data_IF_520316816383
#
_entry.id   IF_520316816383
#
_cell.length_a   1.000
_cell.length_b   1.000
_cell.length_c   1.000
_cell.angle_alpha   90.00
_cell.angle_beta   90.00
_cell.angle_gamma   90.00
#
_symmetry.space_group_name_H-M   'P 1'
#
loop_
_entity.id
_entity.type
_entity.pdbx_description
1 polymer ?
#
# COMPACT_ATOMS: atom_id res chain seq x y z
N UNK A 1 -8.09 -22.10 28.43
CA UNK A 1 -7.15 -21.45 29.19
C UNK A 1 -5.97 -21.67 28.32
N UNK A 2 -5.52 -21.59 27.28
CA UNK A 2 -4.36 -21.55 26.54
C UNK A 2 -4.71 -20.23 25.18
N UNK A 3 -5.68 -19.90 24.88
CA UNK A 3 -6.02 -18.74 24.26
C UNK A 3 -5.74 -17.22 24.74
N UNK A 4 -6.11 -17.40 26.20
CA UNK A 4 -6.13 -15.75 26.97
C UNK A 4 -4.99 -15.36 26.82
N UNK A 5 -3.87 -16.20 27.10
CA UNK A 5 -2.32 -15.87 27.66
C UNK A 5 -1.85 -15.80 26.34
N UNK A 6 -2.33 -15.87 24.91
CA UNK A 6 -1.85 -15.95 23.81
C UNK A 6 -2.50 -14.65 23.15
N UNK A 7 -3.14 -14.17 23.57
CA UNK A 7 -4.07 -13.23 23.08
C UNK A 7 -3.61 -11.82 24.16
N UNK A 8 -3.60 -12.26 25.58
CA UNK A 8 -2.28 -10.89 26.14
C UNK A 8 -1.01 -10.89 25.72
N UNK A 9 -0.30 -11.66 25.16
CA UNK A 9 1.21 -11.57 24.58
C UNK A 9 1.01 -11.27 23.37
N UNK A 10 -0.25 -11.37 22.41
CA UNK A 10 -0.11 -10.50 21.38
C UNK A 10 -0.63 -9.47 21.19
N UNK A 11 -1.44 -8.79 22.06
CA UNK A 11 -1.68 -7.17 22.63
C UNK A 11 -0.85 -6.80 22.91
N UNK A 12 0.15 -7.24 24.04
CA UNK A 12 1.37 -6.76 24.68
C UNK A 12 2.20 -6.47 23.54
N UNK A 13 2.94 -7.41 22.31
CA UNK A 13 3.64 -7.22 21.74
C UNK A 13 3.16 -5.74 20.18
N UNK A 14 1.87 -5.76 20.38
CA UNK A 14 1.56 -5.06 19.09
C UNK A 14 1.47 -3.26 19.51
N UNK A 15 1.22 -3.42 21.03
CA UNK A 15 1.00 -2.18 21.84
C UNK A 15 2.43 -1.48 21.88
N UNK A 16 3.54 -2.45 22.29
CA UNK A 16 5.08 -1.99 22.10
C UNK A 16 5.51 -1.89 20.70
N UNK A 17 5.09 -2.63 19.78
CA UNK A 17 5.64 -2.35 18.55
C UNK A 17 5.21 -0.79 17.75
N UNK A 18 3.64 -0.16 18.63
CA UNK A 18 3.04 1.23 18.25
C UNK A 18 3.58 1.60 18.99
N UNK A 19 4.65 1.98 20.40
CA UNK A 19 4.80 2.97 21.03
C UNK A 19 6.32 3.25 20.55
N UNK A 20 7.45 1.84 20.33
CA UNK A 20 8.40 1.94 19.50
C UNK A 20 8.40 2.60 17.98
N UNK A 21 7.48 2.47 17.43
CA UNK A 21 7.30 3.46 16.21
C UNK A 21 7.00 4.37 16.50
N UNK A 22 5.98 4.97 17.25
CA UNK A 22 5.64 6.55 17.69
C UNK A 22 7.07 7.21 17.99
N UNK A 23 7.76 6.71 18.65
CA UNK A 23 9.42 7.05 19.16
C UNK A 23 9.88 7.28 17.76
N UNK A 24 10.24 6.61 17.16
CA UNK A 24 11.30 6.45 16.01
C UNK A 24 10.79 7.63 14.87
N UNK A 25 9.46 7.96 14.82
CA UNK A 25 8.53 8.81 13.86
C UNK A 25 9.17 10.29 14.26
N UNK A 26 8.85 10.58 15.41
CA UNK A 26 9.30 11.70 15.94
C UNK A 26 10.50 11.67 17.22
N UNK A 27 11.07 11.61 16.74
CA UNK A 27 12.72 11.36 18.17
C UNK A 27 12.63 12.66 19.08
N UNK A 28 12.22 14.06 18.49
CA UNK A 28 12.78 15.22 18.94
C UNK A 28 11.41 15.95 19.59
N UNK A 29 10.07 14.58 19.99
CA UNK A 29 8.71 14.85 20.70
C UNK A 29 8.99 14.00 21.59
N UNK A 30 8.67 14.09 23.30
CA UNK A 30 8.66 13.75 24.03
C UNK A 30 7.62 12.90 24.74
N UNK A 31 6.77 11.34 24.67
CA UNK A 31 5.88 11.26 24.60
C UNK A 31 5.53 11.51 25.91
N UNK A 32 4.55 11.83 26.59
CA UNK A 32 4.21 11.97 28.17
C UNK A 32 3.28 10.43 28.24
N UNK A 33 3.06 10.30 29.72
CA UNK A 33 2.29 9.61 29.94
C UNK A 33 0.36 9.51 29.60
N UNK A 34 0.30 10.42 29.17
CA UNK A 34 -1.45 10.15 28.08
C UNK A 34 -1.50 10.32 26.68
N UNK A 35 -0.39 10.26 25.95
CA UNK A 35 0.25 10.30 25.08
C UNK A 35 0.61 8.89 24.52
N UNK A 36 1.32 8.37 25.49
CA UNK A 36 1.48 6.89 25.58
C UNK A 36 0.02 5.82 25.75
N UNK A 37 -0.53 6.50 26.44
CA UNK A 37 -2.00 5.70 27.20
C UNK A 37 -2.92 5.66 25.43
N UNK A 38 -3.03 6.60 25.20
CA UNK A 38 -3.48 6.93 23.89
C UNK A 38 -3.33 6.27 22.39
N UNK A 39 -1.47 5.94 22.57
CA UNK A 39 -1.12 5.26 21.51
C UNK A 39 -1.45 3.67 22.18
N UNK A 40 -1.53 3.15 23.28
CA UNK A 40 -2.07 2.15 23.31
C UNK A 40 -3.36 1.92 22.89
N UNK A 41 -4.13 2.76 23.15
CA UNK A 41 -6.07 2.47 23.17
C UNK A 41 -6.11 2.43 21.45
N UNK A 42 -5.51 2.89 20.68
CA UNK A 42 -5.45 3.19 19.25
C UNK A 42 -4.99 1.58 18.59
N UNK A 43 -3.86 1.88 19.33
CA UNK A 43 -3.22 0.35 18.93
C UNK A 43 -3.93 -0.99 19.31
N UNK A 44 -4.35 -1.20 20.75
CA UNK A 44 -5.41 -2.09 20.89
C UNK A 44 -6.99 -2.19 20.14
N UNK A 45 -7.22 -0.86 19.58
CA UNK A 45 -8.69 -0.87 19.03
C UNK A 45 -8.40 -1.22 17.70
N UNK A 46 -7.44 -0.90 17.19
CA UNK A 46 -6.67 -1.09 15.89
C UNK A 46 -6.53 -3.33 15.76
N UNK A 47 -6.04 -3.48 16.71
CA UNK A 47 -5.68 -4.56 16.88
C UNK A 47 -7.13 -5.87 17.07
N UNK A 48 -7.97 -5.55 18.11
CA UNK A 48 -9.17 -6.22 18.31
C UNK A 48 -10.00 -5.89 16.68
N UNK A 49 -10.20 -4.70 16.24
CA UNK A 49 -10.84 -5.12 15.06
C UNK A 49 -10.28 -5.44 14.20
N UNK A 50 -8.87 -5.86 13.88
CA UNK A 50 -7.95 -6.74 12.61
C UNK A 50 -8.76 -7.85 12.98
N UNK A 51 -8.28 -8.69 14.01
CA UNK A 51 -7.97 -9.83 15.01
C UNK A 51 -10.17 -10.31 14.69
N UNK A 52 -10.83 -9.47 14.63
CA UNK A 52 -12.23 -9.46 14.82
C UNK A 52 -12.88 -9.82 12.94
N UNK A 53 -11.94 -9.12 12.27
CA UNK A 53 -12.49 -9.25 10.56
C UNK A 53 -11.71 -10.84 10.73
N UNK A 54 -10.11 -10.93 10.96
CA UNK A 54 -9.20 -12.19 10.56
C UNK A 54 -10.25 -13.60 10.98
N UNK A 55 -10.48 -13.04 11.69
CA UNK A 55 -11.59 -14.70 12.85
C UNK A 55 -12.62 -14.51 12.11
N UNK A 56 -13.19 -13.70 11.29
CA UNK A 56 -14.75 -13.86 10.71
C UNK A 56 -14.32 -14.64 9.35
N UNK A 57 -13.56 -13.63 8.64
CA UNK A 57 -12.92 -14.33 7.79
C UNK A 57 -12.53 -15.65 7.48
N UNK A 58 -11.56 -16.35 8.68
CA UNK A 58 -11.32 -17.83 9.14
C UNK A 58 -12.68 -18.84 8.95
N UNK A 59 -13.26 -18.17 9.75
CA UNK A 59 -14.96 -18.84 10.48
C UNK A 59 -15.80 -18.83 9.37
N UNK A 60 -16.04 -18.43 8.36
CA UNK A 60 -16.41 -18.42 7.13
C UNK A 60 -16.55 -18.97 6.23
N UNK A 61 -15.18 -19.64 6.45
CA UNK A 61 -14.44 -20.06 4.97
C UNK A 61 -14.01 -18.94 3.85
N UNK A 62 -13.41 -19.23 2.94
CA UNK A 62 -13.42 -18.03 1.52
C UNK A 62 -14.02 -17.63 0.96
N UNK A 63 -15.09 -17.52 1.52
CA UNK A 63 -16.11 -16.44 1.27
C UNK A 63 -16.06 -14.81 1.45
N UNK A 64 -14.43 -14.28 0.53
CA UNK A 64 -14.80 -12.68 0.92
C UNK A 64 -16.01 -11.91 1.07
N UNK A 65 -17.54 -12.37 0.76
CA UNK A 65 -18.84 -11.47 0.33
C UNK A 65 -19.39 -11.67 2.25
N UNK A 66 -19.03 -12.54 2.83
CA UNK A 66 -19.53 -12.32 4.58
C UNK A 66 -18.28 -11.53 5.22
N UNK A 67 -17.13 -12.08 4.58
CA UNK A 67 -16.43 -11.16 5.16
C UNK A 67 -16.47 -9.74 5.49
N UNK A 68 -16.66 -9.10 3.94
CA UNK A 68 -16.96 -7.73 3.46
C UNK A 68 -17.82 -6.96 4.05
N UNK A 69 -19.29 -7.60 4.57
CA UNK A 69 -20.44 -7.52 5.29
C UNK A 69 -20.08 -6.74 6.93
N UNK A 70 -18.87 -7.61 6.97
CA UNK A 70 -17.91 -7.50 8.69
C UNK A 70 -17.64 -5.86 8.92
N UNK A 71 -16.89 -5.33 7.16
CA UNK A 71 -16.56 -4.23 7.31
C UNK A 71 -17.76 -2.70 7.48
N UNK A 72 -16.86 -1.83 7.83
CA UNK A 72 -18.78 -0.36 7.69
C UNK A 72 -18.24 -0.24 6.29
N UNK A 73 -19.64 0.47 6.00
CA UNK A 73 -19.92 0.96 4.57
C UNK A 73 -18.43 1.97 4.00
N UNK A 74 -18.31 2.48 4.91
CA UNK A 74 -17.24 3.60 4.93
C UNK A 74 -16.02 3.25 4.72
N UNK A 75 -15.63 1.94 5.25
CA UNK A 75 -14.51 1.34 5.06
C UNK A 75 -14.80 0.70 3.50
N UNK A 76 -15.21 -0.28 3.13
CA UNK A 76 -15.77 -0.53 1.82
C UNK A 76 -15.71 0.70 0.84
N UNK A 77 -16.28 1.88 1.34
CA UNK A 77 -16.32 2.70 0.03
C UNK A 77 -14.72 3.08 -0.19
N UNK A 78 -14.10 3.57 0.93
CA UNK A 78 -12.54 3.56 0.89
C UNK A 78 -12.01 2.68 0.20
N UNK A 79 -12.13 1.58 0.53
CA UNK A 79 -11.50 0.37 -0.57
C UNK A 79 -11.79 0.43 -1.58
N UNK A 80 -12.99 1.14 -2.44
CA UNK A 80 -13.10 0.49 -3.27
C UNK A 80 -12.56 2.06 -4.43
N UNK A 81 -12.85 3.38 -3.71
CA UNK A 81 -11.66 4.64 -3.62
C UNK A 81 -10.08 4.29 -3.75
N UNK A 82 -9.58 3.39 -2.85
CA UNK A 82 -8.22 4.08 -2.87
C UNK A 82 -7.88 3.01 -4.06
N UNK A 83 -8.64 2.20 -5.00
CA UNK A 83 -8.19 1.76 -6.07
C UNK A 83 -8.56 2.35 -7.42
N UNK A 84 -9.47 3.01 -6.95
CA UNK A 84 -9.76 4.12 -8.12
C UNK A 84 -8.69 5.38 -8.58
N UNK A 85 -8.05 5.22 -9.66
CA UNK A 85 -6.53 6.03 -9.91
C UNK A 85 -6.39 6.48 -9.09
N UNK A 86 -4.98 6.60 -7.93
CA UNK A 86 -4.94 7.38 -7.23
C UNK A 86 -3.69 8.14 -7.84
N UNK A 87 -2.84 8.08 -8.76
CA UNK A 87 -1.79 8.49 -9.14
C UNK A 87 -2.23 8.61 -10.49
N UNK A 88 -1.95 8.08 -11.56
CA UNK A 88 -1.93 8.71 -13.12
C UNK A 88 -2.14 7.29 -13.89
N UNK A 89 -2.45 7.70 -15.42
CA UNK A 89 -2.57 6.88 -16.21
C UNK A 89 -1.10 6.83 -17.02
N UNK A 90 -0.73 5.35 -17.81
CA UNK A 90 0.15 5.67 -18.99
C UNK A 90 -0.28 5.04 -19.78
N UNK A 91 -1.02 5.66 -21.22
CA UNK A 91 -1.11 5.64 -22.33
C UNK A 91 0.08 4.87 -23.44
N UNK A 92 -0.03 3.71 -23.67
CA UNK A 92 1.31 3.85 -24.27
C UNK A 92 0.57 3.75 -26.22
N UNK A 93 1.39 4.00 -26.91
CA UNK A 93 1.02 4.03 -28.43
C UNK A 93 2.20 3.39 -29.09
N UNK A 94 2.41 2.22 -29.38
CA UNK A 94 3.10 1.08 -29.79
C UNK A 94 3.35 1.38 -31.35
N UNK A 95 2.59 2.10 -31.97
CA UNK A 95 3.10 2.61 -33.78
C UNK A 95 3.80 3.91 -33.70
N UNK A 96 2.94 5.31 -32.46
CA UNK A 96 4.10 6.19 -32.72
C UNK A 96 5.11 6.17 -31.80
N UNK A 97 5.80 4.96 -30.92
CA UNK A 97 6.47 4.71 -30.28
C UNK A 97 6.45 6.21 -28.77
N UNK A 98 5.16 6.27 -28.86
CA UNK A 98 4.62 7.22 -27.50
C UNK A 98 4.39 7.08 -26.05
N UNK A 99 4.45 7.09 -25.21
CA UNK A 99 3.97 6.97 -23.49
C UNK A 99 3.73 8.35 -23.21
N UNK A 100 1.69 8.22 -22.97
CA UNK A 100 1.73 9.76 -22.44
C UNK A 100 0.87 9.66 -21.11
N UNK A 101 1.27 10.36 -20.48
CA UNK A 101 0.79 10.07 -18.77
C UNK A 101 0.05 11.07 -18.51
N UNK A 102 -0.73 10.83 -17.98
CA UNK A 102 -2.06 11.77 -17.34
C UNK A 102 -2.69 11.19 -16.30
N UNK A 103 -3.16 12.37 -15.62
CA UNK A 103 -4.20 12.02 -14.16
C UNK A 103 -5.30 12.83 -15.23
N UNK A 104 -6.59 12.76 -14.63
CA UNK A 104 -8.06 12.81 -14.60
C UNK A 104 -8.18 14.07 -15.89
N UNK A 105 -7.95 13.49 -17.22
CA UNK A 105 -7.52 13.94 -18.26
C UNK A 105 -6.55 15.17 -18.37
N UNK A 106 -5.58 15.25 -17.37
CA UNK A 106 -4.54 16.14 -17.64
C UNK A 106 -3.02 16.15 -17.64
N UNK A 107 -2.46 16.90 -18.39
CA UNK A 107 -0.92 16.37 -18.37
C UNK A 107 -0.47 16.01 -17.03
N UNK A 108 0.49 15.27 -16.86
CA UNK A 108 0.64 15.19 -15.59
C UNK A 108 2.21 15.10 -15.67
N UNK A 109 3.00 14.41 -16.42
CA UNK A 109 4.27 14.28 -17.41
C UNK A 109 4.48 14.62 -18.78
N UNK A 110 5.69 14.79 -19.21
CA UNK A 110 5.29 15.31 -20.46
C UNK A 110 5.18 13.94 -21.40
N UNK A 111 5.08 13.62 -22.72
CA UNK A 111 5.01 12.50 -23.14
C UNK A 111 6.47 11.94 -23.32
N UNK A 112 6.30 10.67 -23.33
CA UNK A 112 8.12 10.06 -23.64
C UNK A 112 8.09 9.18 -25.21
N UNK A 113 9.08 9.77 -25.35
CA UNK A 113 9.44 8.75 -26.93
C UNK A 113 9.89 7.70 -26.88
N UNK A 114 9.31 6.17 -26.60
CA UNK A 114 10.09 4.86 -26.65
C UNK A 114 10.52 4.59 -27.62
N UNK A 115 11.32 5.64 -28.00
CA UNK A 115 12.52 5.17 -29.81
C UNK A 115 13.88 4.83 -29.10
N UNK A 116 14.38 4.12 -27.50
CA UNK A 116 15.28 4.30 -27.09
C UNK A 116 15.24 3.96 -25.90
N UNK A 117 16.16 2.56 -25.86
CA UNK A 117 16.12 1.74 -24.15
C UNK A 117 16.22 2.57 -23.06
N UNK A 118 16.61 3.96 -23.33
CA UNK A 118 16.44 4.84 -22.26
C UNK A 118 15.36 5.18 -21.65
N UNK A 119 14.47 5.67 -22.73
CA UNK A 119 13.27 6.38 -22.32
C UNK A 119 11.78 5.20 -21.93
N UNK A 120 12.64 3.84 -22.69
CA UNK A 120 11.61 2.80 -22.19
C UNK A 120 11.74 2.35 -20.50
N UNK A 121 12.89 2.62 -20.28
CA UNK A 121 13.30 2.74 -18.93
C UNK A 121 12.77 3.03 -18.27
N UNK A 122 12.63 4.65 -18.29
CA UNK A 122 11.94 5.89 -17.80
C UNK A 122 10.35 5.99 -17.59
N UNK A 123 10.02 5.18 -18.93
CA UNK A 123 8.26 5.00 -18.68
C UNK A 123 8.06 3.77 -17.74
N UNK A 124 9.04 2.69 -17.57
CA UNK A 124 8.69 1.43 -16.56
C UNK A 124 9.23 1.94 -15.48
N UNK A 125 9.91 2.58 -15.39
CA UNK A 125 10.59 3.23 -13.81
C UNK A 125 8.94 4.09 -13.29
N UNK A 126 8.22 5.21 -13.94
CA UNK A 126 7.28 5.46 -13.71
C UNK A 126 6.34 4.76 -13.18
N UNK A 127 6.13 3.73 -14.28
CA UNK A 127 4.89 2.75 -14.17
C UNK A 127 5.18 1.93 -12.77
N UNK A 128 5.96 1.16 -12.78
CA UNK A 128 6.61 0.47 -11.55
C UNK A 128 6.73 1.91 -10.26
N UNK A 129 6.55 3.14 -10.07
CA UNK A 129 6.60 3.77 -9.26
C UNK A 129 4.96 4.24 -8.84
N UNK A 130 4.48 4.36 -9.72
CA UNK A 130 2.81 4.06 -10.08
C UNK A 130 2.50 2.74 -9.28
N UNK A 131 2.61 1.64 -8.97
CA UNK A 131 2.06 0.91 -8.96
C UNK A 131 2.36 0.75 -7.47
N UNK A 132 3.81 0.88 -6.82
CA UNK A 132 4.25 1.03 -5.32
C UNK A 132 3.61 1.99 -4.59
N UNK A 133 3.47 2.87 -5.37
CA UNK A 133 2.28 4.56 -4.43
C UNK A 133 1.23 3.83 -3.97
N UNK A 134 0.39 3.13 -5.37
CA UNK A 134 -0.98 2.92 -5.18
C UNK A 134 -1.05 1.35 -4.20
N UNK A 135 -0.47 0.66 -4.13
CA UNK A 135 -0.34 -0.17 -3.23
C UNK A 135 -0.31 -0.11 -1.43
N UNK A 136 0.98 0.91 -1.71
CA UNK A 136 0.76 2.12 -0.10
C UNK A 136 -0.51 2.81 0.17
N UNK A 137 -0.98 3.65 -0.62
CA UNK A 137 -2.34 4.05 -0.47
C UNK A 137 -3.73 2.98 -0.03
N UNK A 138 -3.56 1.50 -0.76
CA UNK A 138 -4.63 0.90 -0.42
C UNK A 138 -4.37 0.33 1.12
N UNK A 139 -3.38 -0.23 1.24
CA UNK A 139 -2.57 -0.48 2.85
C UNK A 139 -3.45 0.47 3.79
N UNK A 140 -2.90 1.74 3.58
CA UNK A 140 -3.37 3.04 4.05
C UNK A 140 -4.80 2.67 4.59
N UNK A 141 -5.97 2.79 3.51
CA UNK A 141 -7.27 2.87 2.97
C UNK A 141 -7.47 1.42 3.96
N UNK A 142 -7.21 0.23 3.85
CA UNK A 142 -7.73 -1.10 4.73
C UNK A 142 -7.27 -0.94 5.92
N UNK A 143 -6.08 0.16 6.47
CA UNK A 143 -6.28 0.49 7.75
C UNK A 143 -7.35 1.56 8.33
N UNK A 144 -8.02 2.08 7.39
CA UNK A 144 -8.62 3.37 7.71
C UNK A 144 -7.97 4.61 8.10
N UNK A 145 -7.32 4.78 6.85
CA UNK A 145 -6.23 6.11 7.15
C UNK A 145 -6.41 6.66 5.94
N UNK A 146 -7.25 7.59 5.80
CA UNK A 146 -7.78 8.45 4.59
C UNK A 146 -6.41 9.05 3.80
N UNK A 147 -6.29 8.57 2.56
CA UNK A 147 -5.52 9.53 2.29
C UNK A 147 -5.40 10.50 1.00
N UNK A 148 -5.56 11.89 1.33
CA UNK A 148 -5.84 13.40 0.04
C UNK A 148 -5.92 13.23 -1.14
N UNK A 149 -6.50 13.42 -1.88
CA UNK A 149 -6.15 13.14 -3.20
C UNK A 149 -5.62 14.60 -4.05
N UNK A 150 -4.04 14.68 -3.88
CA UNK A 150 -3.28 16.06 -4.08
C UNK A 150 -2.57 15.60 -5.06
N UNK A 151 -2.10 16.05 -5.96
CA UNK A 151 -1.58 15.90 -7.01
C UNK A 151 0.03 16.24 -6.76
N UNK A 152 0.21 17.17 -5.81
CA UNK A 152 1.57 17.61 -5.59
C UNK A 152 2.25 16.63 -4.79
N UNK A 153 1.44 16.30 -3.73
CA UNK A 153 2.12 15.11 -3.08
C UNK A 153 2.26 13.94 -3.91
N UNK A 154 1.48 13.66 -4.68
CA UNK A 154 1.68 12.28 -5.68
C UNK A 154 3.05 12.57 -6.13
N UNK A 155 2.81 13.83 -6.97
CA UNK A 155 4.36 14.20 -7.69
C UNK A 155 5.76 13.59 -6.94
N UNK A 156 5.60 14.15 -5.83
CA UNK A 156 6.76 13.79 -4.79
C UNK A 156 6.81 12.67 -4.29
N UNK A 157 5.71 11.63 -3.97
CA UNK A 157 5.88 10.61 -3.80
C UNK A 157 6.56 9.36 -4.95
N UNK A 158 5.92 9.83 -6.06
CA UNK A 158 6.19 9.33 -7.30
C UNK A 158 8.25 9.59 -7.38
N UNK A 159 8.53 10.52 -7.23
CA UNK A 159 9.64 11.07 -7.29
C UNK A 159 10.65 10.06 -6.33
N UNK A 160 10.16 10.13 -5.15
CA UNK A 160 10.79 9.36 -4.35
C UNK A 160 11.05 7.95 -4.71
N UNK A 161 9.69 7.13 -4.89
CA UNK A 161 9.85 6.06 -5.38
C UNK A 161 11.02 5.58 -6.25
N UNK A 162 10.98 6.39 -7.73
CA UNK A 162 11.57 6.37 -8.69
C UNK A 162 13.36 7.09 -8.68
N UNK A 163 13.38 7.56 -7.25
CA UNK A 163 14.93 8.00 -6.96
C UNK A 163 15.46 6.52 -6.20
N UNK A 164 14.55 5.40 -5.50
CA UNK A 164 15.16 4.01 -5.19
C UNK A 164 15.29 3.32 -5.77
N UNK A 165 14.05 3.83 -7.36
CA UNK A 165 14.59 2.58 -7.89
C UNK A 165 15.87 1.95 -8.91
N UNK A 166 16.63 3.69 -8.74
CA UNK A 166 17.94 3.44 -9.42
C UNK A 166 19.43 2.91 -8.23
N UNK A 167 18.64 2.55 -7.12
CA UNK A 167 19.40 2.35 -6.17
C UNK A 167 19.30 0.81 -5.56
N UNK A 168 17.93 0.07 -5.77
CA UNK A 168 17.63 -1.31 -5.25
C UNK A 168 16.59 -2.04 -6.40
N UNK A 169 16.77 -2.79 -7.01
CA UNK A 169 16.75 -4.16 -7.79
C UNK A 169 15.24 -4.82 -6.90
N UNK A 170 14.76 -4.70 -5.67
CA UNK A 170 14.32 -5.58 -5.14
C UNK A 170 12.08 -5.44 -5.68
N UNK A 171 12.34 -3.64 -5.23
CA UNK A 171 10.81 -2.77 -5.60
C UNK A 171 10.51 -3.40 -7.12
N UNK A 172 11.94 -3.86 -8.40
CA UNK A 172 11.20 -4.14 -9.51
C UNK A 172 10.78 -5.59 -9.66
N UNK A 173 11.47 -6.46 -8.91
CA UNK A 173 11.05 -7.46 -8.65
C UNK A 173 9.98 -7.90 -8.06
N UNK A 174 9.61 -7.35 -7.05
CA UNK A 174 7.93 -7.62 -6.42
C UNK A 174 6.72 -6.68 -7.22
N UNK A 175 7.11 -5.98 -8.03
CA UNK A 175 6.35 -5.26 -9.10
C UNK A 175 6.15 -6.36 -9.99
N UNK A 176 7.10 -7.26 -10.57
CA UNK A 176 7.17 -8.22 -11.60
C UNK A 176 6.66 -9.68 -11.07
N UNK A 177 6.81 -9.89 -9.85
CA UNK A 177 5.70 -10.64 -9.17
C UNK A 177 4.30 -10.77 -9.42
N UNK A 178 4.26 -9.30 -8.73
CA UNK A 178 2.56 -8.92 -9.05
C UNK A 178 2.29 -8.90 -9.86
N UNK A 179 2.77 -9.20 -11.22
CA UNK A 179 2.46 -8.26 -12.88
C UNK A 179 2.61 -10.22 -13.12
N UNK A 180 2.90 -10.75 -13.06
CA UNK A 180 2.88 -12.60 -13.08
C UNK A 180 1.94 -12.78 -12.45
N UNK A 181 1.19 -12.87 -11.80
CA UNK A 181 -0.06 -13.14 -10.75
C UNK A 181 -0.98 -12.35 -11.00
N UNK A 182 -1.53 -11.40 -11.83
CA UNK A 182 -2.28 -10.90 -12.35
C UNK A 182 -3.41 -11.45 -12.63
N UNK A 183 -3.56 -12.56 -13.26
CA UNK A 183 -4.88 -13.88 -13.54
C UNK A 183 -5.25 -14.31 -12.27
N UNK A 184 -4.15 -14.47 -11.05
CA UNK A 184 -4.96 -15.10 -9.95
C UNK A 184 -4.77 -14.23 -8.56
N UNK A 185 -6.18 -13.13 -8.56
CA UNK A 185 -6.20 -12.30 -7.89
C UNK A 185 -5.75 -12.59 -6.41
N UNK A 186 -5.98 -13.90 -6.12
CA UNK A 186 -5.44 -14.01 -4.48
C UNK A 186 -3.93 -13.66 -4.42
N UNK A 187 -2.91 -14.52 -5.20
CA UNK A 187 -2.23 -14.17 -5.54
C UNK A 187 -1.36 -13.02 -5.44
N UNK A 188 -1.62 -12.33 -6.57
CA UNK A 188 -1.75 -10.77 -6.98
C UNK A 188 -1.98 -10.02 -5.81
N UNK A 189 -2.87 -9.73 -4.83
CA UNK A 189 -3.49 -9.19 -3.67
C UNK A 189 -2.24 -9.64 -2.36
N UNK A 190 -1.86 -10.48 -2.05
CA UNK A 190 -1.12 -11.24 -1.29
C UNK A 190 0.50 -10.88 -1.87
N UNK A 191 0.94 -10.52 -2.94
CA UNK A 191 2.17 -9.80 -3.58
C UNK A 191 2.13 -8.65 -3.30
N UNK A 192 1.07 -7.66 -3.58
CA UNK A 192 0.80 -6.58 -3.32
C UNK A 192 1.24 -6.25 -1.69
N UNK A 193 0.49 -6.75 -0.92
CA UNK A 193 0.98 -6.48 0.55
C UNK A 193 2.31 -7.09 0.65
N UNK A 194 2.91 -8.39 0.43
CA UNK A 194 4.79 -8.72 0.31
C UNK A 194 5.56 -7.19 -0.30
N UNK A 195 5.29 -6.68 -1.35
CA UNK A 195 5.39 -5.69 -1.75
C UNK A 195 5.74 -4.59 -0.56
N UNK A 196 4.30 -4.26 0.23
CA UNK A 196 4.29 -3.32 1.23
C UNK A 196 4.81 -3.49 2.79
N UNK A 197 5.46 -4.74 2.62
CA UNK A 197 6.37 -5.27 4.33
C UNK A 197 7.68 -4.88 3.54
N UNK A 198 8.10 -4.78 2.62
CA UNK A 198 9.08 -5.03 1.88
C UNK A 198 9.49 -3.53 1.93
N UNK A 199 8.68 -2.55 1.48
CA UNK A 199 8.76 -1.46 1.79
C UNK A 199 8.93 -0.59 2.80
N UNK A 200 8.29 -1.46 3.84
CA UNK A 200 8.26 -1.12 5.54
C UNK A 200 9.64 -1.10 6.00
N UNK A 201 10.43 -2.88 5.70
CA UNK A 201 11.61 -2.85 5.98
C UNK A 201 12.54 -2.24 5.82
N UNK A 202 12.66 -1.50 4.72
CA UNK A 202 13.61 -0.72 3.58
C UNK A 202 13.17 1.04 4.22
N UNK A 203 12.16 1.19 4.83
CA UNK A 203 11.58 2.68 5.13
C UNK A 203 11.11 3.19 4.49
N UNK A 204 11.23 2.66 3.17
CA UNK A 204 10.41 3.33 1.86
C UNK A 204 8.80 3.69 2.28
N UNK A 205 8.23 2.81 2.84
CA UNK A 205 6.60 3.10 3.19
C UNK A 205 6.55 4.07 4.17
N UNK A 206 7.44 4.74 4.88
CA UNK A 206 7.62 5.68 5.70
C UNK A 206 7.80 6.79 5.22
N UNK A 207 8.38 7.14 4.28
CA UNK A 207 8.96 7.77 3.25
C UNK A 207 7.82 8.64 2.61
N UNK A 208 6.95 7.23 2.26
CA UNK A 208 6.23 7.70 1.23
C UNK A 208 4.98 8.35 2.36
N UNK A 209 4.61 7.74 2.90
CA UNK A 209 3.21 7.69 3.65
C UNK A 209 3.56 9.25 4.53
N UNK A 210 4.47 9.72 4.77
CA UNK A 210 4.91 11.04 5.61
C UNK A 210 4.52 11.95 4.41
N UNK A 211 4.93 11.63 3.37
CA UNK A 211 4.75 12.92 2.22
C UNK A 211 3.89 12.55 2.18
N UNK A 212 2.26 11.77 1.54
CA UNK A 212 0.96 11.65 1.47
C UNK A 212 0.27 12.57 2.12
N UNK A 213 1.02 12.54 3.68
CA UNK A 213 0.40 12.91 4.70
C UNK A 213 1.11 14.16 5.41
N UNK A 214 1.60 15.03 4.42
CA UNK A 214 2.73 15.77 5.00
C UNK A 214 1.88 17.01 5.59
N UNK A 215 0.66 17.44 5.92
CA UNK A 215 -0.08 17.78 6.25
C UNK A 215 -0.67 18.17 7.84
N UNK A 216 -0.07 16.44 7.70
CA UNK A 216 -0.63 15.68 9.34
C UNK A 216 -0.32 16.55 10.82
N UNK A 217 -0.47 17.14 11.65
CA UNK A 217 -0.04 17.69 12.57
C UNK A 217 0.39 16.28 13.23
N UNK A 218 2.08 16.57 13.88
CA UNK A 218 2.69 15.65 14.43
C UNK A 218 2.03 14.70 15.16
N UNK A 219 0.93 15.34 16.31
CA UNK A 219 0.29 14.42 17.05
C UNK A 219 -0.54 13.62 16.32
N UNK A 220 -1.33 13.70 15.84
CA UNK A 220 -2.17 13.20 14.52
C UNK A 220 -1.48 11.94 14.06
N UNK A 221 -0.04 12.66 13.10
CA UNK A 221 0.81 11.39 12.82
C UNK A 221 1.51 10.51 13.47
N UNK A 222 1.90 10.80 15.08
CA UNK A 222 1.91 9.93 16.03
C UNK A 222 1.18 8.52 16.31
N UNK A 223 -0.26 9.26 16.62
CA UNK A 223 -1.30 8.08 16.59
C UNK A 223 -1.69 7.23 15.39
N UNK A 224 -1.38 7.99 13.91
CA UNK A 224 -1.16 7.46 12.66
C UNK A 224 -0.38 6.61 12.53
N UNK A 225 0.57 6.82 13.00
CA UNK A 225 1.85 5.94 13.03
C UNK A 225 1.94 4.42 13.55
N UNK A 226 1.16 4.80 15.19
CA UNK A 226 1.33 3.59 16.27
C UNK A 226 -0.33 2.71 15.69
N UNK A 227 -1.16 3.34 14.86
CA UNK A 227 -1.98 2.56 14.04
C UNK A 227 -1.27 1.49 13.02
N UNK A 228 -0.91 2.20 12.36
CA UNK A 228 -0.34 1.48 11.03
C UNK A 228 0.77 0.34 11.90
N UNK A 229 1.35 0.28 12.40
CA UNK A 229 2.51 -0.43 13.34
C UNK A 229 1.25 -1.31 14.02
N UNK A 230 0.58 -1.31 14.43
CA UNK A 230 -0.15 -2.31 15.48
C UNK A 230 -1.20 -3.24 14.08
N UNK A 231 -1.03 -2.38 12.84
CA UNK A 231 -1.98 -3.30 11.68
C UNK A 231 -0.98 -3.92 11.50
N UNK A 232 0.06 -3.78 11.31
CA UNK A 232 1.48 -4.58 10.51
C UNK A 232 1.57 -5.71 11.60
N UNK A 233 1.78 -5.43 12.82
CA UNK A 233 2.73 -6.25 13.94
C UNK A 233 1.61 -7.80 13.72
N UNK A 234 0.19 -7.04 13.83
CA UNK A 234 -0.95 -8.16 14.24
C UNK A 234 -0.87 -9.14 12.57
N UNK A 235 -1.16 -8.31 11.28
CA UNK A 235 -0.81 -9.54 10.00
C UNK A 235 0.20 -10.50 10.11
N UNK A 236 1.45 -9.44 10.34
CA UNK A 236 2.66 -10.77 10.55
C UNK A 236 2.43 -11.53 11.76
N UNK A 237 2.25 -11.19 12.99
CA UNK A 237 1.94 -12.05 14.07
C UNK A 237 1.08 -13.26 13.45
N UNK A 238 -0.58 -13.11 13.13
CA UNK A 238 -1.36 -14.15 12.26
C UNK A 238 -1.51 -14.43 11.78
N UNK A 239 -0.29 -14.37 10.18
CA UNK A 239 -0.43 -14.74 9.24
C UNK A 239 -1.24 -14.57 8.75
N UNK A 240 -1.99 -13.24 8.78
CA UNK A 240 -3.19 -12.74 8.46
C UNK A 240 -2.93 -11.99 6.66
N UNK A 241 -2.07 -12.26 6.46
CA UNK A 241 -2.01 -11.42 5.02
C UNK A 241 -2.66 -11.54 4.02
N UNK A 242 -2.87 -13.30 3.72
CA UNK A 242 -3.59 -14.26 3.36
C UNK A 242 -5.17 -14.14 3.15
N UNK A 243 -5.61 -13.89 4.68
CA UNK A 243 -7.06 -13.48 4.85
C UNK A 243 -7.29 -12.23 4.40
N UNK A 244 -6.44 -10.55 4.26
CA UNK A 244 -6.65 -9.59 4.01
C UNK A 244 -6.39 -9.89 2.16
N UNK A 245 -5.65 -10.46 1.73
CA UNK A 245 -5.95 -10.38 0.22
C UNK A 245 -7.10 -11.41 -0.19
N UNK A 246 -7.89 -12.29 0.65
CA UNK A 246 -9.10 -12.37 -0.12
C UNK A 246 -10.34 -11.24 0.21
N UNK A 247 -10.16 -10.84 1.16
CA UNK A 247 -11.17 -9.66 1.75
C UNK A 247 -11.06 -8.62 0.03
N UNK A 248 -9.58 -8.49 -0.27
CA UNK A 248 -9.60 -7.03 -1.21
C UNK A 248 -9.92 -7.90 -2.24
N UNK A 249 -9.74 -8.90 -2.58
CA UNK A 249 -10.17 -9.32 -4.20
C UNK A 249 -11.42 -9.28 -4.23
N UNK A 250 -12.59 -9.38 -3.35
CA UNK A 250 -13.96 -9.07 -3.44
C UNK A 250 -14.80 -7.60 -3.12
N UNK A 251 -13.93 -7.07 -2.64
CA UNK A 251 -14.09 -5.53 -2.87
C UNK A 251 -13.60 -4.88 -3.85
N UNK A 252 -12.99 -4.84 -5.24
CA UNK A 252 -11.71 -4.25 -5.65
C UNK A 252 -12.57 -4.39 -7.25
N UNK A 253 -12.65 -3.27 -7.90
CA UNK A 253 -12.34 -3.69 -9.74
C UNK A 253 -10.85 -3.02 -9.66
N UNK A 254 -10.23 -3.84 -9.89
CA UNK A 254 -8.75 -3.36 -10.41
C UNK A 254 -8.61 -3.60 -11.62
N UNK A 255 -9.42 -2.60 -12.50
CA UNK A 255 -9.06 -2.26 -13.48
C UNK A 255 -7.95 -1.89 -13.79
N UNK A 256 -7.85 -0.65 -13.55
CA UNK A 256 -6.87 0.83 -13.57
C UNK A 256 -5.23 0.36 -13.28
N UNK A 257 -5.46 -0.10 -11.99
CA UNK A 257 -4.12 -1.33 -11.22
C UNK A 257 -3.79 -2.16 -12.26
N UNK A 258 -4.71 -3.02 -12.98
CA UNK A 258 -4.50 -4.14 -14.15
C UNK A 258 -3.61 -4.00 -14.87
N UNK A 259 -4.02 -2.67 -15.47
CA UNK A 259 -3.62 -1.39 -17.01
C UNK A 259 -2.35 -1.66 -16.70
N UNK A 260 -2.36 -0.80 -15.57
CA UNK A 260 -0.10 -0.67 -14.98
C UNK A 260 0.35 -1.49 -15.24
N UNK A 261 -0.29 -2.90 -14.98
CA UNK A 261 0.26 -4.28 -14.85
C UNK A 261 0.76 -4.66 -16.21
N UNK A 262 -0.33 -4.41 -17.80
CA UNK A 262 -0.16 -4.55 -18.79
C UNK A 262 0.92 -3.72 -19.69
N UNK A 263 0.95 -2.28 -18.79
CA UNK A 263 1.61 -1.60 -19.90
C UNK A 263 2.97 -2.36 -19.27
N UNK A 264 2.94 -2.51 -18.44
CA UNK A 264 4.83 -2.86 -17.35
C UNK A 264 5.09 -4.10 -18.60
N UNK A 265 4.09 -4.70 -18.74
CA UNK A 265 4.41 -6.07 -19.57
C UNK A 265 4.97 -5.46 -21.48
N UNK A 266 4.20 -4.24 -21.53
CA UNK A 266 4.30 -4.20 -23.32
C UNK A 266 6.06 -3.08 -23.00
N UNK A 267 5.81 -2.19 -22.12
CA UNK A 267 7.54 -1.52 -22.19
C UNK A 267 8.53 -2.69 -21.76
N UNK A 268 8.14 -3.95 -20.70
CA UNK A 268 9.39 -4.49 -21.37
C UNK A 268 9.49 -5.41 -22.61
N UNK A 269 8.53 -6.28 -23.27
CA UNK A 269 8.49 -6.27 -24.24
C UNK A 269 9.04 -5.58 -25.77
N UNK A 270 9.03 -3.89 -25.65
CA UNK A 270 9.61 -2.90 -26.12
C UNK A 270 11.40 -3.10 -26.01
N UNK A 271 11.98 -3.44 -24.91
CA UNK A 271 12.87 -3.49 -24.03
C UNK A 271 13.96 -4.54 -24.65
N UNK A 272 13.18 -5.36 -24.65
CA UNK A 272 14.02 -6.71 -25.07
C UNK A 272 13.84 -6.65 -27.11
N UNK A 273 13.09 -5.85 -27.97
CA UNK A 273 13.29 -5.67 -29.04
C UNK A 273 14.49 -4.83 -29.87
N UNK A 274 14.98 -4.18 -28.65
CA UNK A 274 16.02 -3.01 -28.84
C UNK A 274 16.82 -3.38 -28.38
#
# INVERSE_FOLDING_TARGET
MASETVDKLLHSFVTKAAIETAREQCPDKTLDKETVEEIRQKADTTAKELSQTLHKIRKEGKNGEMAVSHLTLDRVTRMKKALDMKTYEININEKEKTAQINRDGQEMYPAINLGSSGNIMQASDLQTASIVVEAIILVLEIIGIEVPDNVKEVKKVIKIVTDELNNENTLRKDVEQIRKDQDDFPAMAKDIFVLVIDCLGDGLFWKITKALLSDMPWYDWILTSAKISAFVALLVATGGLADIAILVTKLVNAAFFLEKLVNLGTLNSMKMSH
#
